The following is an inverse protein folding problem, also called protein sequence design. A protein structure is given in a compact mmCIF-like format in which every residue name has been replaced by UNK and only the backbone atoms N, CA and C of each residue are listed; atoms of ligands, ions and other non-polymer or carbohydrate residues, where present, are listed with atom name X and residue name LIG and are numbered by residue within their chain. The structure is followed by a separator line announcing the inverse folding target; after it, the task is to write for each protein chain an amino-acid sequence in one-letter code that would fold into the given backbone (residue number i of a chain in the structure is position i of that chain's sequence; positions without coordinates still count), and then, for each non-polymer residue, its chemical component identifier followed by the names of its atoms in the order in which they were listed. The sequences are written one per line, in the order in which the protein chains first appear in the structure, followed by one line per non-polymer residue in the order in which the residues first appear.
data_IF_155686063169
#
_entry.id   IF_155686063169
#
_cell.length_a   1.000
_cell.length_b   1.000
_cell.length_c   1.000
_cell.angle_alpha   90.00
_cell.angle_beta   90.00
_cell.angle_gamma   90.00
#
_symmetry.space_group_name_H-M   'P 1'
#
loop_
_entity.id
_entity.type
_entity.pdbx_description
1 polymer ?
#
# COMPACT_ATOMS: atom_id res chain seq x y z
N UNK A 1 -7.00 34.67 -10.26
CA UNK A 1 -5.53 34.30 -10.85
C UNK A 1 -5.45 32.85 -9.83
N UNK A 2 -5.11 31.82 -10.31
CA UNK A 2 -4.68 30.43 -9.44
C UNK A 2 -3.27 30.25 -9.11
N UNK A 3 -2.51 30.60 -7.79
CA UNK A 3 -1.39 30.45 -7.95
C UNK A 3 -1.06 28.48 -8.02
N UNK A 4 -0.26 28.80 -9.76
CA UNK A 4 0.34 27.05 -9.63
C UNK A 4 1.00 26.81 -8.74
N UNK A 5 0.59 25.44 -8.29
CA UNK A 5 1.25 24.87 -6.78
C UNK A 5 2.98 24.65 -7.56
N UNK A 6 3.66 25.12 -6.94
CA UNK A 6 4.78 24.90 -7.31
C UNK A 6 5.57 23.11 -7.39
N UNK A 7 5.62 22.49 -8.57
CA UNK A 7 5.88 21.08 -8.52
C UNK A 7 7.35 21.09 -8.08
N UNK A 8 7.27 21.07 -6.65
CA UNK A 8 8.78 21.01 -5.65
C UNK A 8 9.25 19.55 -6.19
N UNK A 9 9.88 19.63 -6.41
CA UNK A 9 10.95 18.54 -6.61
C UNK A 9 11.03 17.47 -5.79
N UNK A 10 9.70 16.64 -5.94
CA UNK A 10 10.06 15.09 -5.94
C UNK A 10 11.40 14.44 -6.11
N UNK A 11 12.12 13.92 -5.30
CA UNK A 11 13.78 13.56 -6.74
C UNK A 11 12.46 12.36 -7.09
N UNK A 12 12.10 11.71 -8.08
CA UNK A 12 11.53 10.95 -8.93
C UNK A 12 12.10 9.17 -8.12
N UNK A 13 13.59 9.30 -7.41
CA UNK A 13 13.72 8.01 -7.04
C UNK A 13 13.39 7.83 -5.76
N UNK A 14 12.96 8.85 -4.94
CA UNK A 14 12.31 8.67 -3.57
C UNK A 14 10.86 8.00 -3.64
N UNK A 15 9.78 8.32 -5.27
CA UNK A 15 8.54 7.97 -5.80
C UNK A 15 8.71 6.45 -5.89
N UNK A 16 9.81 5.87 -6.84
CA UNK A 16 9.82 4.78 -7.50
C UNK A 16 10.49 3.80 -5.92
N UNK A 17 11.26 4.26 -4.98
CA UNK A 17 11.33 3.52 -4.00
C UNK A 17 10.15 3.15 -2.90
N UNK A 18 9.07 4.29 -3.04
CA UNK A 18 7.74 4.13 -2.10
C UNK A 18 6.81 3.18 -2.87
N UNK A 19 6.58 3.03 -4.02
CA UNK A 19 5.71 2.12 -4.78
C UNK A 19 6.70 0.76 -4.66
N UNK A 20 7.92 0.32 -4.63
CA UNK A 20 8.53 -0.67 -4.42
C UNK A 20 8.20 -1.13 -3.37
N UNK A 21 8.79 -0.28 -1.81
CA UNK A 21 8.53 -0.79 -0.49
C UNK A 21 6.98 -1.57 -0.18
N UNK A 22 5.69 -0.55 -0.97
CA UNK A 22 4.41 -0.79 -0.44
C UNK A 22 3.79 -2.04 -1.23
N UNK A 23 5.09 -2.48 -2.71
CA UNK A 23 4.79 -3.86 -3.33
C UNK A 23 5.18 -4.77 -2.74
N UNK A 24 6.34 -4.61 -2.22
CA UNK A 24 6.94 -5.45 -1.22
C UNK A 24 6.06 -5.95 0.03
N UNK A 25 5.79 -5.19 0.72
CA UNK A 25 4.82 -4.94 1.89
C UNK A 25 3.82 -5.68 1.37
N UNK A 26 2.68 -5.24 0.33
CA UNK A 26 1.81 -6.10 -0.06
C UNK A 26 1.82 -7.60 -0.48
N UNK A 27 2.85 -8.57 -1.28
CA UNK A 27 3.44 -8.84 -0.99
C UNK A 27 3.54 -10.38 -0.14
N UNK A 28 4.14 -9.61 1.41
CA UNK A 28 5.00 -10.13 2.55
C UNK A 28 3.38 -10.63 2.70
N UNK A 29 2.67 -9.49 3.39
CA UNK A 29 1.45 -9.78 3.80
C UNK A 29 0.38 -11.02 2.89
N UNK A 30 0.33 -11.16 1.79
CA UNK A 30 0.13 -12.38 1.15
C UNK A 30 0.58 -13.04 0.81
N UNK A 31 1.79 -13.52 1.35
CA UNK A 31 2.39 -14.91 1.65
C UNK A 31 2.25 -15.19 2.82
N UNK A 32 2.09 -14.40 4.05
CA UNK A 32 1.97 -14.68 5.31
C UNK A 32 0.47 -15.09 5.67
N UNK A 33 -0.49 -14.59 4.91
CA UNK A 33 -1.96 -14.79 4.88
C UNK A 33 -2.38 -16.20 4.61
N UNK A 34 -1.40 -16.64 2.83
CA UNK A 34 -2.19 -17.57 2.14
C UNK A 34 -2.82 -16.93 1.40
N UNK A 35 -3.28 -15.55 1.36
CA UNK A 35 -4.16 -15.15 0.39
C UNK A 35 -3.73 -14.18 -0.42
N UNK A 36 -4.24 -14.53 -1.99
CA UNK A 36 -3.91 -13.51 -3.36
C UNK A 36 -4.75 -12.26 -3.43
N UNK A 37 -4.76 -11.05 -3.80
CA UNK A 37 -5.43 -10.00 -3.35
C UNK A 37 -5.79 -9.72 -5.28
N UNK A 38 -7.16 -9.82 -5.74
CA UNK A 38 -7.15 -10.01 -7.09
C UNK A 38 -6.14 -8.15 -7.75
N UNK A 39 -6.25 -8.35 -8.85
CA UNK A 39 -4.89 -7.08 -9.75
C UNK A 39 -5.87 -5.53 -9.45
N UNK A 40 -7.03 -5.33 -9.20
CA UNK A 40 -7.68 -4.46 -8.98
C UNK A 40 -7.40 -3.65 -7.47
N UNK A 41 -7.61 -4.98 -6.39
CA UNK A 41 -7.14 -4.58 -5.10
C UNK A 41 -5.84 -4.02 -4.60
N UNK A 42 -5.03 -4.79 -5.91
CA UNK A 42 -3.62 -4.05 -5.29
C UNK A 42 -2.98 -2.73 -6.03
N UNK A 43 -4.08 -2.88 -6.91
CA UNK A 43 -3.78 -0.95 -7.63
C UNK A 43 -4.43 -0.16 -6.91
N UNK A 44 -5.90 -1.01 -5.74
CA UNK A 44 -6.46 0.20 -5.26
C UNK A 44 -5.31 0.83 -3.97
N UNK A 45 -4.65 -0.95 -3.60
CA UNK A 45 -3.66 -0.74 -2.28
C UNK A 45 -2.90 0.39 -2.54
N UNK A 46 -1.73 0.27 -3.31
CA UNK A 46 -0.79 1.13 -4.14
C UNK A 46 -0.66 2.69 -4.13
N UNK A 47 -1.96 2.70 -4.59
CA UNK A 47 -2.84 3.97 -4.65
C UNK A 47 -2.56 4.86 -3.29
N UNK A 48 -3.03 4.13 -2.00
CA UNK A 48 -2.69 4.72 -0.19
C UNK A 48 -1.24 4.72 0.08
N UNK A 49 -1.42 5.91 0.92
CA UNK A 49 0.07 6.21 1.24
C UNK A 49 0.67 5.07 2.44
N UNK A 50 1.75 5.17 2.58
CA UNK A 50 2.52 4.04 3.35
C UNK A 50 1.79 3.96 4.37
N UNK A 51 1.41 5.11 5.35
CA UNK A 51 1.07 4.53 6.66
C UNK A 51 -0.72 4.18 6.89
N UNK A 52 -1.33 4.41 5.92
CA UNK A 52 -2.94 3.95 5.63
C UNK A 52 -2.81 2.81 5.23
N UNK A 53 -1.94 2.37 4.06
CA UNK A 53 -1.56 0.77 3.91
C UNK A 53 -1.24 -0.44 4.89
N UNK A 54 -0.45 0.29 5.24
CA UNK A 54 0.17 -0.74 6.77
C UNK A 54 -1.20 -0.76 7.31
N UNK A 55 -1.76 0.58 8.46
CA UNK A 55 -3.16 0.24 8.91
C UNK A 55 -4.19 -0.21 8.26
N UNK A 56 -4.35 -0.84 7.00
CA UNK A 56 -5.49 -1.78 6.45
C UNK A 56 -5.06 -2.89 6.29
N UNK A 57 -3.54 -3.24 6.16
CA UNK A 57 -2.93 -4.44 6.23
C UNK A 57 -3.16 -4.82 7.48
N UNK A 58 -2.69 -4.68 8.70
CA UNK A 58 -2.89 -4.94 10.13
C UNK A 58 -4.11 -5.64 10.36
N UNK A 59 -5.43 -4.28 9.84
CA UNK A 59 -6.34 -4.13 10.07
C UNK A 59 -7.59 -5.18 9.63
N UNK A 60 -6.92 -6.04 8.24
CA UNK A 60 -7.35 -7.30 7.44
C UNK A 60 -6.57 -8.72 8.37
N UNK A 61 -5.75 -8.28 8.71
CA UNK A 61 -4.65 -9.42 9.23
C UNK A 61 -5.82 -9.94 10.80
N UNK A 62 -6.04 -8.78 11.40
CA UNK A 62 -6.77 -9.27 12.84
C UNK A 62 -8.20 -9.71 12.19
N UNK A 63 -8.73 -9.76 11.41
CA UNK A 63 -10.25 -9.89 10.74
C UNK A 63 -10.13 -11.17 10.64
N UNK A 64 -8.79 -11.68 9.21
CA UNK A 64 -8.51 -13.21 9.36
C UNK A 64 -7.91 -14.17 10.98
N UNK A 65 -7.85 -13.48 11.76
CA UNK A 65 -7.05 -14.27 12.84
C UNK A 65 -8.66 -14.50 13.55
N UNK A 66 -9.12 -13.32 13.61
CA UNK A 66 -10.53 -13.54 14.16
C UNK A 66 -11.67 -13.88 13.74
N UNK A 67 -11.35 -14.63 12.33
CA UNK A 67 -12.42 -15.49 11.65
C UNK A 67 -12.34 -16.95 11.75
N UNK A 68 -10.94 -16.87 11.79
CA UNK A 68 -10.05 -18.97 11.82
C UNK A 68 -10.16 -19.09 12.95
N UNK A 69 -10.63 -18.44 14.24
CA UNK A 69 -10.65 -18.83 15.69
C UNK A 69 -12.32 -19.04 15.87
#
# INVERSE_FOLDING_TARGET
MIKKWNNQNIPFTVVDSAAEVKKKLINEFEVGTGLIFPTSVRMSLLTLNYKKLDQELSSMNKTIILKGK
#
